data_IF_831787837813
#
_entry.id   IF_831787837813
#
_cell.length_a   1.000
_cell.length_b   1.000
_cell.length_c   1.000
_cell.angle_alpha   90.00
_cell.angle_beta   90.00
_cell.angle_gamma   90.00
#
_symmetry.space_group_name_H-M   'P 1'
#
loop_
_entity.id
_entity.type
_entity.pdbx_description
1 polymer ?
#
# COMPACT_ATOMS: atom_id res chain seq x y z
N UNK A 1 -19.61 45.08 73.07
CA UNK A 1 -20.57 44.34 71.99
C UNK A 1 -20.88 45.01 71.02
N UNK A 2 -19.97 44.30 69.97
CA UNK A 2 -19.64 44.78 68.31
C UNK A 2 -19.10 43.45 67.75
N UNK A 3 -20.37 42.36 66.79
CA UNK A 3 -19.30 40.81 66.64
C UNK A 3 -19.33 41.69 64.92
N UNK A 4 -17.68 41.90 64.33
CA UNK A 4 -17.18 42.09 63.02
C UNK A 4 -17.56 40.85 62.20
N UNK A 5 -18.62 40.92 61.22
CA UNK A 5 -18.98 39.54 60.67
C UNK A 5 -17.75 39.52 58.97
N UNK A 6 -16.94 39.22 59.05
CA UNK A 6 -15.79 39.14 57.78
C UNK A 6 -17.07 38.27 56.89
N UNK A 7 -17.69 38.22 55.64
CA UNK A 7 -18.06 37.60 54.68
C UNK A 7 -16.09 37.32 53.72
N UNK A 8 -15.83 36.04 53.87
CA UNK A 8 -15.02 35.56 52.58
C UNK A 8 -15.64 35.06 51.84
N UNK A 9 -16.12 35.83 50.32
CA UNK A 9 -16.06 35.22 49.21
C UNK A 9 -14.97 34.20 48.64
N UNK A 10 -15.33 33.03 48.40
CA UNK A 10 -14.57 31.92 47.69
C UNK A 10 -14.81 32.04 46.50
N UNK A 11 -14.08 32.81 45.75
CA UNK A 11 -13.83 32.90 43.89
C UNK A 11 -13.04 31.84 43.68
N UNK A 12 -14.16 30.88 42.99
CA UNK A 12 -13.68 29.26 42.44
C UNK A 12 -13.07 30.03 41.09
N UNK A 13 -12.16 29.75 40.48
CA UNK A 13 -11.44 30.56 39.02
C UNK A 13 -11.10 28.93 38.35
N UNK A 14 -12.66 28.56 37.56
CA UNK A 14 -12.65 27.35 36.58
C UNK A 14 -11.86 27.42 35.37
N UNK A 15 -10.53 26.66 35.63
CA UNK A 15 -10.00 27.37 34.55
C UNK A 15 -10.38 25.74 33.53
N UNK A 16 -11.06 26.60 32.62
CA UNK A 16 -11.46 25.73 31.26
C UNK A 16 -10.28 25.36 30.39
N UNK A 17 -9.92 24.59 30.36
CA UNK A 17 -8.71 24.31 29.43
C UNK A 17 -9.27 23.90 27.77
N UNK A 18 -9.53 24.64 27.17
CA UNK A 18 -9.49 24.43 25.82
C UNK A 18 -8.20 23.56 25.10
N UNK A 19 -8.86 22.34 24.78
CA UNK A 19 -8.12 21.23 24.49
C UNK A 19 -8.10 21.41 22.64
N UNK A 20 -7.47 22.85 22.33
CA UNK A 20 -7.17 22.63 20.77
C UNK A 20 -6.95 21.45 19.86
N UNK A 21 -7.38 20.60 19.68
CA UNK A 21 -7.80 19.83 18.35
C UNK A 21 -7.03 20.24 17.38
N UNK A 22 -6.17 20.55 17.10
CA UNK A 22 -4.82 21.15 15.83
C UNK A 22 -5.47 20.07 15.01
N UNK A 23 -6.28 19.60 14.17
CA UNK A 23 -6.74 19.12 13.21
C UNK A 23 -5.58 19.63 11.92
N UNK A 24 -4.47 18.99 11.42
CA UNK A 24 -3.77 19.36 10.80
C UNK A 24 -4.29 19.53 9.24
N UNK A 25 -4.35 21.13 8.96
CA UNK A 25 -4.73 21.83 7.72
C UNK A 25 -3.94 20.90 7.06
N UNK A 26 -4.39 20.29 6.38
CA UNK A 26 -3.82 20.50 4.76
C UNK A 26 -3.51 21.39 3.77
N UNK A 27 -2.00 22.02 3.88
CA UNK A 27 -1.80 23.29 2.98
C UNK A 27 -2.16 21.97 1.64
N UNK A 28 -3.38 22.87 0.76
CA UNK A 28 -3.04 22.78 -0.56
C UNK A 28 -2.15 23.01 -1.05
N UNK A 29 -0.63 22.37 -1.51
CA UNK A 29 0.17 22.87 -1.97
C UNK A 29 -0.53 22.58 -3.85
N UNK A 30 -0.24 23.51 -4.23
CA UNK A 30 -0.27 23.65 -5.48
C UNK A 30 0.92 23.15 -5.71
N UNK A 31 1.30 21.28 -6.50
CA UNK A 31 2.47 21.32 -7.00
C UNK A 31 2.12 21.30 -8.68
N UNK A 32 3.21 22.08 -8.87
CA UNK A 32 3.88 22.03 -10.26
C UNK A 32 2.41 22.03 -11.19
N UNK A 33 1.58 23.13 -11.11
CA UNK A 33 0.07 22.95 -12.01
C UNK A 33 -1.15 21.97 -11.75
N UNK A 34 -0.80 20.89 -10.15
CA UNK A 34 -1.63 19.80 -10.14
C UNK A 34 -2.36 20.54 -9.24
N UNK A 35 -3.30 19.85 -8.79
CA UNK A 35 -4.65 19.66 -8.03
C UNK A 35 -5.04 18.62 -7.47
N UNK A 36 -4.81 17.96 -6.00
CA UNK A 36 -5.03 16.98 -5.67
C UNK A 36 -6.92 16.21 -5.37
N UNK A 37 -6.72 15.39 -6.18
CA UNK A 37 -8.10 14.88 -6.35
C UNK A 37 -8.67 13.51 -5.08
N UNK A 38 -7.58 13.23 -5.05
CA UNK A 38 -7.84 11.93 -4.26
C UNK A 38 -6.16 11.53 -3.76
N UNK A 39 -6.81 11.09 -2.30
CA UNK A 39 -5.88 10.72 -1.41
C UNK A 39 -6.24 9.34 -0.52
N UNK A 40 -5.45 8.72 -0.06
CA UNK A 40 -5.25 7.63 1.16
C UNK A 40 -4.01 8.11 2.36
N UNK A 41 -4.11 8.09 2.78
CA UNK A 41 -3.22 8.82 3.93
C UNK A 41 -3.42 7.76 4.95
N UNK A 42 -3.79 6.60 5.23
CA UNK A 42 -3.82 5.66 6.09
C UNK A 42 -3.95 5.99 8.02
N UNK A 43 -4.32 7.03 7.77
CA UNK A 43 -4.30 7.76 9.12
C UNK A 43 -5.39 7.20 10.41
N UNK A 44 -6.51 5.98 10.01
CA UNK A 44 -7.25 5.37 11.22
C UNK A 44 -6.63 4.09 10.90
N UNK A 45 -6.37 3.45 12.18
CA UNK A 45 -5.83 2.40 12.40
C UNK A 45 -6.72 1.07 12.13
N UNK A 46 -6.22 -0.41 11.58
CA UNK A 46 -6.82 -1.51 11.48
C UNK A 46 -6.88 -1.58 10.00
N UNK A 47 -7.94 -1.94 9.36
CA UNK A 47 -8.33 -2.23 8.39
C UNK A 47 -8.01 -1.26 6.98
N UNK A 48 -7.66 -1.55 5.80
CA UNK A 48 -7.67 -0.60 4.79
C UNK A 48 -9.20 0.13 4.35
N UNK A 49 -9.19 1.03 3.88
CA UNK A 49 -10.49 1.44 3.95
C UNK A 49 -11.63 0.75 2.47
N UNK A 50 -12.73 -0.25 3.35
CA UNK A 50 -13.15 -0.89 2.22
C UNK A 50 -14.01 0.09 1.37
N UNK A 51 -14.17 1.18 0.89
CA UNK A 51 -14.93 2.05 0.49
C UNK A 51 -13.72 2.43 -0.88
N UNK A 52 -12.47 2.09 -0.55
CA UNK A 52 -11.19 2.65 -1.33
C UNK A 52 -10.64 1.23 -2.22
N UNK A 53 -10.63 0.39 -1.34
CA UNK A 53 -9.43 -1.03 -1.34
C UNK A 53 -10.08 -2.39 -1.68
N UNK A 54 -9.73 -3.30 -2.30
CA UNK A 54 -10.42 -4.70 -2.40
C UNK A 54 -9.06 -5.27 -2.24
N UNK A 55 -9.10 -6.72 -1.51
CA UNK A 55 -8.26 -7.08 -1.37
C UNK A 55 -8.56 -8.65 -2.52
N UNK A 56 -6.82 -8.90 -3.04
CA UNK A 56 -6.52 -10.21 -3.62
C UNK A 56 -6.34 -11.34 -2.35
N UNK A 57 -6.83 -12.51 -3.06
CA UNK A 57 -7.19 -14.09 -1.65
C UNK A 57 -6.77 -14.87 -2.38
N UNK A 58 -5.57 -15.75 -2.31
CA UNK A 58 -5.10 -17.27 -2.46
C UNK A 58 -4.16 -16.64 -3.65
N UNK A 59 -3.17 -18.11 -4.30
CA UNK A 59 -2.47 -17.59 -4.98
C UNK A 59 -3.43 -17.06 -6.63
N UNK A 60 -2.31 -15.60 -6.79
CA UNK A 60 -3.47 -15.01 -7.92
C UNK A 60 -2.43 -14.92 -9.18
N UNK A 61 -1.33 -14.82 -9.05
CA UNK A 61 -0.83 -14.68 -10.21
C UNK A 61 0.92 -15.26 -10.40
N UNK A 62 1.56 -14.99 -11.52
CA UNK A 62 3.14 -15.59 -11.90
C UNK A 62 3.80 -16.54 -11.09
N UNK A 63 2.79 -17.56 -10.73
CA UNK A 63 3.36 -18.83 -9.82
C UNK A 63 4.26 -18.66 -8.35
N UNK A 64 4.09 -17.28 -7.89
CA UNK A 64 4.43 -16.74 -6.75
C UNK A 64 4.10 -17.24 -5.60
N UNK A 65 5.08 -17.42 -4.10
CA UNK A 65 5.06 -18.64 -3.41
C UNK A 65 3.66 -18.10 -2.10
N UNK A 66 3.46 -16.58 -2.09
CA UNK A 66 2.51 -16.20 -1.36
C UNK A 66 1.58 -16.46 -1.69
N UNK A 67 0.68 -16.76 -0.50
CA UNK A 67 -0.88 -16.42 -0.56
C UNK A 67 -1.51 -15.14 0.15
N UNK A 68 -2.25 -15.00 -0.50
CA UNK A 68 -2.61 -13.49 -0.87
C UNK A 68 -3.86 -13.51 0.36
N UNK A 69 -3.75 -12.53 1.31
CA UNK A 69 -5.10 -12.61 2.65
C UNK A 69 -4.93 -11.18 3.12
N UNK A 70 -6.06 -10.83 3.94
CA UNK A 70 -6.47 -9.98 3.91
C UNK A 70 -5.48 -9.42 5.38
N UNK A 71 -5.67 -10.30 6.37
CA UNK A 71 -4.79 -10.05 7.88
C UNK A 71 -3.35 -9.44 7.42
N UNK A 72 -2.80 -9.46 6.04
CA UNK A 72 -1.54 -8.79 5.80
C UNK A 72 -1.58 -7.87 5.31
N UNK A 73 -2.38 -7.22 5.20
CA UNK A 73 -2.64 -5.14 5.37
C UNK A 73 -3.37 -4.88 6.42
N UNK A 74 -2.51 -3.65 6.98
CA UNK A 74 -2.99 -2.92 7.71
C UNK A 74 -2.32 -1.64 8.40
N UNK A 75 -3.62 -0.69 8.28
CA UNK A 75 -3.25 0.87 8.77
C UNK A 75 -2.71 1.00 10.22
N UNK A 76 -1.31 1.78 10.39
CA UNK A 76 -1.47 1.58 11.56
C UNK A 76 -0.06 2.73 11.97
N UNK A 77 -0.53 4.13 12.61
CA UNK A 77 0.64 5.17 12.79
C UNK A 77 0.83 6.11 11.45
N UNK A 78 -0.41 6.10 10.45
CA UNK A 78 -0.14 6.61 9.98
C UNK A 78 -0.06 6.20 7.88
N UNK A 79 0.38 4.79 8.53
CA UNK A 79 1.08 4.02 7.03
C UNK A 79 0.14 2.86 7.15
N UNK A 80 -0.05 2.71 6.11
CA UNK A 80 -0.47 1.03 5.25
C UNK A 80 0.96 0.37 5.32
N UNK A 81 0.63 -0.73 5.71
CA UNK A 81 1.66 -2.16 5.91
C UNK A 81 1.17 -2.76 5.20
N UNK A 82 1.84 -3.50 4.29
CA UNK A 82 1.92 -4.85 3.49
C UNK A 82 2.90 -5.72 4.42
N UNK A 83 2.55 -6.77 4.95
CA UNK A 83 3.26 -7.71 5.85
C UNK A 83 3.58 -9.07 4.75
N UNK A 84 4.70 -9.13 4.59
CA UNK A 84 5.28 -10.79 4.06
C UNK A 84 5.59 -11.44 5.57
N UNK A 85 4.86 -12.96 5.35
CA UNK A 85 5.12 -13.82 6.63
C UNK A 85 5.43 -15.27 6.28
N UNK A 86 6.42 -15.93 6.61
CA UNK A 86 6.69 -17.19 6.52
C UNK A 86 5.72 -17.89 7.66
N UNK A 87 4.77 -18.65 6.89
CA UNK A 87 4.24 -19.44 8.24
C UNK A 87 3.41 -20.62 7.46
N UNK A 88 3.33 -21.74 7.90
CA UNK A 88 2.87 -23.38 7.65
C UNK A 88 1.54 -23.45 7.49
N UNK A 89 0.83 -23.79 7.07
CA UNK A 89 -1.06 -23.93 6.75
C UNK A 89 -1.03 -24.97 5.83
N UNK A 90 -2.37 -25.75 6.05
CA UNK A 90 -2.97 -26.12 5.05
C UNK A 90 -3.31 -25.27 3.74
N UNK A 91 -3.18 -25.61 2.71
CA UNK A 91 -3.96 -25.17 1.71
C UNK A 91 -5.03 -25.53 1.57
N UNK A 92 -6.04 -24.64 1.85
CA UNK A 92 -7.63 -25.21 1.58
C UNK A 92 -8.08 -25.32 0.00
N UNK A 93 -7.47 -24.84 -0.84
CA UNK A 93 -7.34 -25.00 -2.15
C UNK A 93 -6.92 -26.29 -2.75
N UNK A 94 -6.34 -27.10 -2.03
CA UNK A 94 -5.48 -28.16 -2.48
C UNK A 94 -6.15 -29.65 -2.63
N UNK A 95 -5.76 -30.09 -3.92
CA UNK A 95 -6.31 -31.01 -5.19
C UNK A 95 -5.04 -31.73 -5.07
N UNK A 96 -4.79 -33.03 -4.37
CA UNK A 96 -4.13 -34.07 -4.73
C UNK A 96 -4.14 -34.38 -6.08
N UNK A 97 -2.93 -34.57 -6.43
CA UNK A 97 -2.77 -34.82 -8.31
C UNK A 97 -3.21 -33.78 -9.32
N UNK A 98 -3.16 -32.49 -8.41
CA UNK A 98 -3.14 -31.38 -9.61
C UNK A 98 -2.37 -30.82 -10.34
N UNK A 99 -2.30 -30.39 -11.33
CA UNK A 99 -1.18 -30.02 -12.28
C UNK A 99 -1.41 -28.39 -12.03
N UNK A 100 -2.47 -28.18 -11.82
CA UNK A 100 -2.79 -26.43 -11.36
C UNK A 100 -1.76 -26.06 -9.90
N UNK A 101 -0.70 -24.83 -10.49
CA UNK A 101 0.23 -24.55 -9.57
C UNK A 101 -0.50 -23.93 -8.07
N UNK A 102 -1.82 -23.40 -8.47
CA UNK A 102 -2.50 -22.23 -7.43
C UNK A 102 -2.85 -24.17 -5.89
N UNK A 103 -3.03 -25.15 -6.96
CA UNK A 103 -3.89 -26.46 -6.22
C UNK A 103 -3.48 -27.39 -5.91
N UNK A 104 -2.19 -27.30 -6.51
CA UNK A 104 -1.29 -28.50 -6.62
C UNK A 104 0.07 -28.55 -5.20
N UNK A 105 0.09 -27.62 -4.73
CA UNK A 105 0.62 -27.45 -2.85
C UNK A 105 0.08 -28.07 -1.81
N UNK A 106 0.11 -28.78 -1.02
CA UNK A 106 -0.64 -29.06 0.27
C UNK A 106 -0.27 -27.76 1.10
N UNK A 107 0.39 -27.06 1.40
CA UNK A 107 0.91 -26.08 2.11
C UNK A 107 1.05 -24.78 1.69
N UNK A 108 0.07 -23.97 2.51
CA UNK A 108 0.77 -22.51 2.24
C UNK A 108 1.97 -22.06 3.10
N UNK A 109 3.02 -21.69 2.74
CA UNK A 109 4.38 -21.35 3.03
C UNK A 109 4.80 -19.90 4.03
N UNK A 110 3.90 -19.11 2.93
CA UNK A 110 4.23 -18.19 2.62
C UNK A 110 2.77 -17.19 2.75
N UNK A 111 2.10 -15.54 3.10
CA UNK A 111 1.39 -15.01 3.08
C UNK A 111 1.76 -13.46 2.88
N UNK A 112 0.96 -12.81 2.29
CA UNK A 112 1.47 -11.73 2.27
C UNK A 112 -0.31 -11.01 1.97
N UNK A 113 -0.62 -9.84 1.22
CA UNK A 113 -1.43 -9.24 1.04
C UNK A 113 -1.25 -8.34 -0.39
N UNK A 114 -2.39 -8.30 -1.08
CA UNK A 114 -2.35 -7.63 -2.25
C UNK A 114 -3.48 -6.38 -2.61
N UNK A 115 -3.50 -5.36 -2.42
CA UNK A 115 -4.88 -4.40 -2.57
C UNK A 115 -4.89 -3.98 -3.51
N UNK A 116 -5.87 -3.24 -4.16
CA UNK A 116 -6.35 -2.92 -5.47
C UNK A 116 -7.53 -2.01 -5.06
N UNK A 117 -7.78 -1.04 -5.94
CA UNK A 117 -9.05 0.12 -6.10
C UNK A 117 -10.08 -0.26 -7.20
N UNK A 118 -9.70 -2.07 -7.98
CA UNK A 118 -10.92 -2.01 -8.96
C UNK A 118 -12.20 -2.34 -8.80
N UNK A 119 -13.11 -1.43 -9.44
CA UNK A 119 -14.25 -1.07 -9.22
C UNK A 119 -14.62 -0.26 -7.96
N UNK A 120 -13.94 0.63 -7.81
CA UNK A 120 -13.83 1.84 -6.52
C UNK A 120 -13.46 3.10 -7.16
N UNK A 121 -12.17 2.87 -7.39
CA UNK A 121 -11.85 4.43 -7.92
C UNK A 121 -10.55 4.01 -9.06
N UNK A 122 -11.08 4.59 -10.00
CA UNK A 122 -9.57 4.56 -11.37
C UNK A 122 -9.57 6.27 -11.74
N UNK A 123 -8.77 6.09 -12.86
CA UNK A 123 -8.56 8.06 -12.96
C UNK A 123 -7.80 7.25 -14.39
N UNK A 124 -8.92 8.27 -15.38
CA UNK A 124 -7.77 8.30 -16.71
C UNK A 124 -6.68 9.92 -16.42
N UNK A 125 -5.87 9.72 -16.74
CA UNK A 125 -4.51 10.72 -16.96
C UNK A 125 -4.36 11.35 -15.05
N UNK A 126 -3.66 12.32 -15.05
CA UNK A 126 -3.22 12.20 -13.60
C UNK A 126 -1.23 12.17 -12.98
N UNK A 127 -1.21 12.96 -11.90
CA UNK A 127 0.03 12.18 -11.57
C UNK A 127 -0.24 11.55 -9.73
N UNK A 128 0.37 10.23 -10.10
CA UNK A 128 0.52 9.32 -9.16
C UNK A 128 1.51 9.54 -8.01
N UNK A 129 1.47 9.26 -6.83
CA UNK A 129 2.10 9.66 -6.21
C UNK A 129 2.49 8.52 -5.12
N UNK A 130 3.29 7.58 -4.68
CA UNK A 130 2.98 6.90 -3.59
C UNK A 130 4.12 7.17 -2.65
N UNK A 131 4.33 7.81 -1.05
CA UNK A 131 5.41 7.74 0.15
C UNK A 131 5.57 6.53 0.42
N UNK A 132 6.67 5.50 0.60
CA UNK A 132 6.53 4.23 1.20
C UNK A 132 8.40 3.73 1.06
N UNK A 133 8.44 2.86 2.06
CA UNK A 133 9.58 1.91 2.29
C UNK A 133 9.35 0.76 1.83
N UNK A 134 10.07 0.12 1.03
CA UNK A 134 10.51 -1.25 0.64
C UNK A 134 11.29 -2.48 1.59
N UNK A 135 10.89 -3.16 1.60
CA UNK A 135 12.13 -4.41 2.34
C UNK A 135 12.81 -5.03 1.01
N UNK A 136 14.33 -5.35 0.98
CA UNK A 136 14.97 -5.34 -0.19
C UNK A 136 15.74 -6.85 0.02
N UNK A 137 15.41 -7.69 1.27
CA UNK A 137 15.50 -9.10 1.35
C UNK A 137 15.20 -9.92 0.10
N UNK A 138 15.97 -10.60 -0.07
CA UNK A 138 16.13 -11.47 -1.06
C UNK A 138 14.46 -12.72 -1.28
N UNK A 139 13.99 -12.83 -2.03
CA UNK A 139 12.84 -13.45 -2.21
C UNK A 139 11.37 -12.86 -1.84
N UNK A 140 11.43 -11.30 -2.10
CA UNK A 140 11.04 -10.47 -1.50
C UNK A 140 10.25 -9.54 -3.31
N UNK A 141 8.92 -9.18 -3.77
CA UNK A 141 8.91 -8.38 -4.80
C UNK A 141 7.50 -7.52 -4.07
N UNK A 142 7.80 -6.71 -3.73
CA UNK A 142 7.02 -5.29 -3.82
C UNK A 142 6.55 -4.59 -4.80
N UNK A 143 5.74 -4.26 -5.10
CA UNK A 143 5.23 -3.47 -6.30
C UNK A 143 4.26 -2.59 -6.02
N UNK A 144 4.19 -1.52 -6.67
CA UNK A 144 3.13 -0.58 -7.09
C UNK A 144 2.81 -0.40 -8.64
N UNK A 145 1.95 -0.46 -9.17
CA UNK A 145 1.51 -0.46 -10.57
C UNK A 145 0.02 -0.17 -10.32
N UNK A 146 -0.38 -0.12 -11.81
CA UNK A 146 -1.47 0.20 -12.16
C UNK A 146 -1.82 -0.50 -13.17
N UNK A 147 -2.98 -0.92 -13.38
CA UNK A 147 -4.07 -1.82 -14.99
C UNK A 147 -4.88 -0.51 -15.63
N UNK A 148 -5.30 -1.12 -16.82
CA UNK A 148 -6.53 -0.47 -17.37
C UNK A 148 -7.56 -1.21 -16.84
N UNK A 149 -8.74 -0.81 -17.07
CA UNK A 149 -9.90 -1.25 -16.68
C UNK A 149 -10.63 -1.93 -17.57
N UNK A 150 -10.49 -1.73 -18.83
CA UNK A 150 -11.18 -2.10 -20.35
C UNK A 150 -10.34 -3.44 -21.05
N UNK A 151 -10.63 -4.31 -21.37
CA UNK A 151 -10.12 -5.54 -22.35
C UNK A 151 -9.11 -6.10 -21.31
N UNK A 152 -8.53 -7.41 -22.49
CA UNK A 152 -8.19 -8.56 -21.61
C UNK A 152 -6.38 -7.84 -21.33
N UNK A 153 -5.29 -8.19 -20.39
CA UNK A 153 -4.34 -8.19 -20.70
C UNK A 153 -3.50 -9.19 -21.55
N UNK A 154 -2.57 -8.13 -21.96
CA UNK A 154 -2.17 -7.02 -22.22
C UNK A 154 -2.29 -5.56 -23.12
N UNK A 155 -3.55 -5.80 -23.43
CA UNK A 155 -4.05 -5.18 -23.95
C UNK A 155 -4.82 -3.97 -23.20
N UNK A 156 -5.41 -4.22 -22.17
CA UNK A 156 -5.90 -3.45 -20.98
C UNK A 156 -4.32 -2.44 -20.61
N UNK A 157 -2.87 -2.76 -20.85
CA UNK A 157 -1.94 -2.04 -20.62
C UNK A 157 -1.99 -2.11 -19.22
N UNK A 158 -0.40 -2.05 -18.65
CA UNK A 158 0.39 -1.59 -17.26
C UNK A 158 1.22 -0.99 -17.08
N UNK A 159 1.32 -0.50 -16.12
CA UNK A 159 2.01 0.49 -15.77
C UNK A 159 2.55 0.32 -14.17
N UNK A 160 4.13 -0.77 -13.82
CA UNK A 160 4.23 -0.71 -13.00
C UNK A 160 5.89 0.12 -12.40
N UNK A 161 4.75 1.11 -11.62
CA UNK A 161 5.49 2.13 -11.18
C UNK A 161 6.81 1.86 -10.35
N UNK A 162 6.76 1.61 -9.58
CA UNK A 162 7.66 0.61 -8.57
C UNK A 162 7.52 -1.20 -8.62
N UNK A 163 8.64 -1.61 -8.81
CA UNK A 163 8.81 -2.84 -8.87
C UNK A 163 10.22 -3.22 -8.30
N UNK A 164 10.27 -4.41 -7.13
CA UNK A 164 11.42 -4.87 -6.75
C UNK A 164 11.76 -6.31 -6.82
N UNK A 165 12.66 -6.69 -7.63
CA UNK A 165 13.13 -8.41 -7.42
C UNK A 165 14.60 -8.77 -7.48
N UNK A 166 15.06 -9.48 -7.08
CA UNK A 166 16.61 -9.86 -7.09
C UNK A 166 17.70 -8.96 -7.24
N UNK A 167 17.19 -8.11 -6.34
CA UNK A 167 18.05 -6.73 -6.42
C UNK A 167 18.22 -5.68 -7.47
N UNK A 168 17.07 -5.21 -7.92
CA UNK A 168 16.80 -4.88 -9.21
C UNK A 168 15.80 -3.63 -8.85
N UNK A 169 15.86 -2.58 -8.81
CA UNK A 169 14.39 -1.47 -8.85
C UNK A 169 14.00 -1.51 -10.42
N UNK A 170 12.77 -1.46 -10.47
CA UNK A 170 12.11 -1.92 -12.20
C UNK A 170 10.83 -0.75 -12.15
N UNK A 171 10.94 0.45 -12.99
CA UNK A 171 9.43 0.90 -13.97
C UNK A 171 9.14 0.54 -15.08
N UNK A 172 8.06 -0.56 -15.24
CA UNK A 172 8.00 -0.85 -16.30
C UNK A 172 6.23 -0.36 -17.34
N UNK A 173 6.28 -0.79 -18.31
CA UNK A 173 5.35 0.10 -19.42
C UNK A 173 4.82 -1.17 -19.81
N UNK A 174 3.68 -2.24 -19.94
CA UNK A 174 3.46 -3.42 -20.65
C UNK A 174 2.22 -2.82 -21.44
N UNK A 175 2.24 -3.18 -23.02
CA UNK A 175 1.23 -3.34 -23.98
C UNK A 175 0.94 -4.35 -24.46
N UNK A 176 -0.04 -4.22 -25.33
CA UNK A 176 0.04 -5.51 -26.51
C UNK A 176 0.72 -5.11 -28.06
N UNK A 177 1.79 -5.61 -28.43
CA UNK A 177 2.27 -5.64 -29.93
C UNK A 177 1.57 -6.16 -30.77
N UNK A 178 2.29 -5.90 -31.85
CA UNK A 178 1.68 -6.50 -33.23
C UNK A 178 1.20 -7.82 -33.63
N UNK A 179 1.91 -8.58 -33.09
CA UNK A 179 1.82 -9.90 -32.67
C UNK A 179 0.87 -9.99 -31.47
N UNK A 180 0.45 -9.46 -31.26
CA UNK A 180 -0.82 -9.91 -29.97
C UNK A 180 0.04 -10.48 -28.60
N UNK A 181 1.28 -10.14 -28.82
CA UNK A 181 2.03 -10.39 -27.52
C UNK A 181 2.16 -9.53 -26.47
N UNK A 182 2.62 -9.32 -25.03
CA UNK A 182 3.08 -8.34 -24.05
C UNK A 182 4.42 -7.77 -24.73
N UNK A 183 4.61 -6.56 -24.91
CA UNK A 183 5.66 -5.72 -25.15
C UNK A 183 5.39 -4.66 -23.92
N UNK A 184 6.85 -5.14 -23.69
CA UNK A 184 7.34 -4.46 -22.23
C UNK A 184 8.65 -3.56 -22.50
N UNK A 185 8.73 -2.34 -21.77
CA UNK A 185 9.06 -0.92 -21.98
C UNK A 185 9.87 -0.98 -20.15
N UNK A 186 11.50 -1.13 -20.08
CA UNK A 186 11.66 -1.26 -18.86
C UNK A 186 13.05 -0.20 -18.61
N UNK A 187 12.57 0.50 -17.30
CA UNK A 187 14.48 0.59 -16.59
C UNK A 187 14.59 -0.46 -15.40
N UNK A 188 15.78 0.09 -15.42
CA UNK A 188 16.22 -1.20 -14.45
C UNK A 188 17.50 -0.36 -13.66
N UNK A 189 17.56 -0.64 -12.25
CA UNK A 189 18.06 0.14 -11.68
C UNK A 189 19.19 -1.29 -10.43
N UNK A 190 19.97 -1.22 -10.44
CA UNK A 190 21.06 -2.32 -9.20
C UNK A 190 20.27 -1.07 -7.89
N UNK A 191 19.90 -1.99 -6.87
CA UNK A 191 19.31 -1.15 -5.60
C UNK A 191 21.09 -1.04 -4.64
N UNK A 192 22.31 -1.64 -4.97
CA UNK A 192 23.69 -0.86 -4.67
C UNK A 192 24.34 -0.01 -4.99
N UNK A 193 23.47 0.60 -6.31
CA UNK A 193 24.23 1.45 -6.91
C UNK A 193 22.84 2.77 -6.19
N UNK A 194 21.68 2.60 -5.42
CA UNK A 194 21.02 3.46 -5.11
C UNK A 194 21.29 3.17 -3.62
N UNK A 195 22.57 2.45 -3.02
CA UNK A 195 22.76 2.55 -1.33
C UNK A 195 22.47 1.53 -0.91
N UNK A 196 22.03 0.80 -1.43
CA UNK A 196 21.79 -0.69 -0.78
C UNK A 196 20.86 -0.94 0.47
N UNK A 197 21.42 -1.59 1.35
CA UNK A 197 20.58 -1.62 2.53
C UNK A 197 20.52 -0.46 3.41
N UNK A 198 21.08 0.63 3.43
CA UNK A 198 20.95 2.22 3.80
C UNK A 198 19.77 2.81 3.00
N UNK A 199 20.17 2.47 1.65
CA UNK A 199 19.07 3.24 0.74
C UNK A 199 17.19 2.37 1.29
N UNK A 200 17.55 1.29 1.28
CA UNK A 200 15.96 0.34 1.94
C UNK A 200 15.35 0.83 3.05
N UNK A 201 16.28 1.53 3.79
CA UNK A 201 15.67 1.74 5.38
C UNK A 201 15.04 3.33 5.26
N UNK A 202 15.16 3.64 4.56
CA UNK A 202 14.78 5.02 4.48
C UNK A 202 13.05 5.25 3.49
N UNK A 203 11.95 6.34 3.57
CA UNK A 203 11.36 6.15 2.80
C UNK A 203 11.27 6.95 1.54
N UNK A 204 11.21 6.67 0.83
CA UNK A 204 11.18 7.51 -1.15
C UNK A 204 9.53 8.07 -1.54
N UNK A 205 9.70 8.71 -2.21
CA UNK A 205 8.66 9.00 -2.97
C UNK A 205 8.86 8.43 -4.45
N UNK A 206 7.77 7.73 -4.69
CA UNK A 206 7.58 7.26 -6.28
C UNK A 206 6.75 7.89 -7.13
N UNK A 207 6.86 8.42 -7.97
CA UNK A 207 5.65 9.12 -9.10
C UNK A 207 6.55 8.85 -10.61
#
# INVERSE_FOLDING_TARGET
MAINLRFYALLIFIAVTEASCSAARQQSGNTDGYTLVWADEFNVDGRPDPSNWKFENGYVRNEELQWYQESNAFCKDGLLVIEARKEERLNPQYVEGSRNWKTNRPLISHTSSSINTSGKKQWLYGRFEMRGKIDIRSGLWPAWWTLGVTGRWPANGEIDIMEYYRGRMLANVACIGPDKKPQWFSNTFSTDSMGGARWAEAFHTWR
#
